data_IF_329877095931
#
_entry.id   IF_329877095931
#
_cell.length_a   1.000
_cell.length_b   1.000
_cell.length_c   1.000
_cell.angle_alpha   90.00
_cell.angle_beta   90.00
_cell.angle_gamma   90.00
#
_symmetry.space_group_name_H-M   'P 1'
#
loop_
_entity.id
_entity.type
_entity.pdbx_description
1 polymer ?
#
# COMPACT_ATOMS: atom_id res chain seq x y z
N UNK A 1 13.27 5.76 6.28
CA UNK A 1 12.52 6.04 6.17
C UNK A 1 11.04 5.36 6.16
N UNK A 2 10.33 6.06 5.89
CA UNK A 2 8.85 4.78 5.88
C UNK A 2 8.23 4.98 4.93
N UNK A 3 7.86 3.82 3.59
CA UNK A 3 7.69 4.38 2.55
C UNK A 3 6.23 3.37 2.70
N UNK A 4 5.33 4.66 2.60
CA UNK A 4 3.45 4.46 2.92
C UNK A 4 2.74 4.02 2.41
N UNK A 5 1.99 3.34 1.86
CA UNK A 5 1.07 3.57 1.08
C UNK A 5 -0.18 4.60 1.11
N UNK A 6 -0.78 4.81 0.40
CA UNK A 6 -1.88 5.63 0.03
C UNK A 6 -2.86 5.87 1.74
N UNK A 7 -2.41 7.31 2.01
CA UNK A 7 -3.69 7.36 3.38
C UNK A 7 -4.26 8.43 3.00
N UNK A 8 -5.56 8.94 2.75
CA UNK A 8 -6.30 9.52 3.73
C UNK A 8 -5.92 10.88 4.59
N UNK A 9 -5.04 11.76 4.53
CA UNK A 9 -4.71 13.14 4.89
C UNK A 9 -5.26 14.44 4.21
N UNK A 10 -4.83 15.41 5.70
CA UNK A 10 -5.07 16.51 4.69
C UNK A 10 -4.18 17.04 3.68
N UNK A 11 -3.17 16.74 3.59
CA UNK A 11 -2.32 17.05 2.45
C UNK A 11 -2.64 16.52 0.65
N UNK A 12 -3.03 14.80 1.59
CA UNK A 12 -3.46 13.94 0.17
C UNK A 12 -4.81 14.61 -0.21
N UNK A 13 -5.68 15.35 0.46
CA UNK A 13 -7.17 15.92 0.07
C UNK A 13 -7.19 16.84 -0.74
N UNK A 14 -5.67 17.65 -0.75
CA UNK A 14 -5.21 18.62 -2.22
C UNK A 14 -4.96 17.78 -3.16
N UNK A 15 -4.50 16.42 -3.55
CA UNK A 15 -4.34 15.84 -4.76
C UNK A 15 -5.61 15.18 -5.78
N UNK A 16 -5.75 15.82 -7.16
CA UNK A 16 -6.39 15.30 -7.61
C UNK A 16 -6.88 14.33 -7.82
N UNK A 17 -7.73 13.48 -8.18
CA UNK A 17 -8.17 11.77 -7.72
C UNK A 17 -7.37 11.11 -6.79
N UNK A 18 -7.29 11.63 -5.96
CA UNK A 18 -6.59 10.55 -4.61
C UNK A 18 -7.35 9.38 -4.46
N UNK A 19 -8.69 9.66 -4.45
CA UNK A 19 -9.29 8.91 -4.04
C UNK A 19 -9.30 7.30 -5.09
N UNK A 20 -9.23 7.88 -6.50
CA UNK A 20 -8.86 6.59 -7.58
C UNK A 20 -7.52 5.99 -7.31
N UNK A 21 -6.45 6.57 -6.56
CA UNK A 21 -5.29 5.74 -6.02
C UNK A 21 -5.39 4.76 -4.79
N UNK A 22 -6.02 5.29 -3.93
CA UNK A 22 -6.69 4.53 -2.55
C UNK A 22 -7.24 3.31 -3.04
N UNK A 23 -8.72 3.14 -4.38
CA UNK A 23 -8.69 2.21 -4.59
C UNK A 23 -8.11 1.33 -5.56
N UNK A 24 -7.22 1.80 -5.73
CA UNK A 24 -6.30 1.21 -6.91
C UNK A 24 -5.25 0.26 -6.23
N UNK A 25 -4.51 1.18 -5.23
CA UNK A 25 -3.93 0.59 -3.85
C UNK A 25 -4.58 -0.61 -3.33
N UNK A 26 -5.54 -0.48 -3.03
CA UNK A 26 -6.74 -1.44 -2.15
C UNK A 26 -6.84 -2.88 -2.93
N UNK A 27 -7.59 -2.55 -4.31
CA UNK A 27 -7.65 -3.54 -5.23
C UNK A 27 -5.99 -4.76 -5.83
N UNK A 28 -5.21 -3.82 -5.83
CA UNK A 28 -4.08 -4.31 -6.45
C UNK A 28 -2.74 -4.66 -6.05
N UNK A 29 -2.68 -3.98 -4.25
CA UNK A 29 -1.77 -4.42 -3.29
C UNK A 29 -2.37 -6.12 -2.95
N UNK A 30 -0.86 -7.19 -2.98
CA UNK A 30 -1.10 -7.95 -1.74
C UNK A 30 -2.11 -8.42 -1.09
N UNK A 31 -2.37 -7.87 0.12
CA UNK A 31 -3.44 -7.89 0.81
C UNK A 31 -4.35 -7.31 0.87
N UNK A 32 -5.10 -6.64 -0.43
CA UNK A 32 -6.33 -6.21 -1.20
C UNK A 32 -6.93 -5.11 -0.12
N UNK A 33 -6.14 -4.24 0.62
CA UNK A 33 -6.39 -3.08 1.47
C UNK A 33 -5.59 -2.32 1.09
N UNK A 34 -5.59 -0.97 2.11
CA UNK A 34 -5.19 0.13 2.29
C UNK A 34 -4.50 -0.08 3.71
N UNK A 35 -3.08 1.03 3.84
CA UNK A 35 -2.33 0.73 5.30
C UNK A 35 -3.61 1.76 6.23
N UNK A 36 -3.30 1.29 7.12
CA UNK A 36 -3.80 2.23 8.34
C UNK A 36 -3.02 3.48 8.92
N UNK A 37 -3.10 4.65 9.42
CA UNK A 37 -2.34 5.29 10.36
C UNK A 37 -1.52 4.40 11.65
N UNK A 38 -2.26 3.59 11.98
CA UNK A 38 -1.84 2.78 13.11
C UNK A 38 -0.96 2.12 12.78
N UNK A 39 -0.88 1.24 11.85
CA UNK A 39 0.27 0.08 10.82
C UNK A 39 1.31 1.02 10.43
N UNK A 40 1.24 2.18 10.04
CA UNK A 40 2.92 3.09 9.47
C UNK A 40 3.15 3.52 11.35
N UNK A 41 2.39 4.11 12.05
CA UNK A 41 2.97 4.22 13.15
C UNK A 41 3.76 3.43 14.08
N UNK A 42 2.74 2.02 14.29
CA UNK A 42 3.63 0.98 14.49
C UNK A 42 5.06 0.70 14.31
N UNK A 43 5.06 1.04 12.84
CA UNK A 43 6.35 0.52 12.16
C UNK A 43 7.50 1.55 12.06
N UNK A 44 6.63 3.35 12.42
CA UNK A 44 7.60 4.21 12.64
C UNK A 44 8.05 4.05 14.23
N UNK A 45 6.87 3.43 15.23
CA UNK A 45 7.51 3.00 16.82
C UNK A 45 8.55 1.51 16.52
N UNK A 46 8.74 0.91 16.14
CA UNK A 46 9.47 -0.21 15.70
C UNK A 46 10.96 0.56 14.94
N UNK A 47 11.18 1.19 14.49
CA UNK A 47 11.96 1.95 13.55
C UNK A 47 12.70 2.83 14.93
N UNK A 48 12.30 3.72 15.37
CA UNK A 48 12.80 4.35 16.73
C UNK A 48 13.10 3.70 18.00
N UNK A 49 12.69 2.40 18.11
CA UNK A 49 13.12 1.62 18.95
C UNK A 49 14.30 0.82 19.05
N UNK A 50 14.61 0.10 20.31
CA UNK A 50 15.89 -0.40 20.15
C UNK A 50 16.01 -1.68 19.50
N UNK A 51 14.14 -1.76 18.92
CA UNK A 51 14.26 -4.00 18.30
C UNK A 51 14.47 -3.08 17.21
N UNK A 52 14.52 -2.27 16.25
CA UNK A 52 15.68 -1.98 14.82
C UNK A 52 17.01 -1.66 15.16
N UNK A 53 17.73 -1.48 16.44
CA UNK A 53 19.31 -1.30 16.48
C UNK A 53 20.28 -1.47 15.50
N UNK A 54 19.63 -2.36 14.78
CA UNK A 54 20.76 -2.65 13.68
C UNK A 54 20.67 -1.68 12.11
N UNK A 55 19.11 -1.67 12.22
CA UNK A 55 18.73 -1.21 11.05
C UNK A 55 18.93 0.10 10.84
N UNK A 56 19.44 0.40 9.55
CA UNK A 56 20.31 1.79 9.52
C UNK A 56 19.93 2.10 7.81
N UNK A 57 19.92 3.46 7.24
CA UNK A 57 19.96 3.56 5.59
C UNK A 57 18.94 3.04 4.98
N UNK A 58 17.64 2.62 5.53
CA UNK A 58 17.02 1.39 5.16
C UNK A 58 15.27 2.40 4.70
N UNK A 59 14.91 2.18 3.48
CA UNK A 59 13.10 2.82 3.24
C UNK A 59 12.44 1.26 3.41
N UNK A 60 11.65 1.51 4.49
CA UNK A 60 10.61 0.36 4.84
C UNK A 60 9.38 0.53 4.30
N UNK A 61 9.21 -0.22 3.39
CA UNK A 61 7.98 0.10 2.87
C UNK A 61 6.75 -0.77 3.58
N UNK A 62 5.45 0.19 4.10
CA UNK A 62 4.55 0.12 4.24
C UNK A 62 3.15 0.36 3.71
N UNK A 63 3.27 -0.63 2.96
CA UNK A 63 2.17 -0.31 1.63
C UNK A 63 1.11 -1.35 1.10
N UNK A 64 0.93 -2.29 2.15
CA UNK A 64 0.50 -3.62 2.23
C UNK A 64 0.68 -4.27 1.03
N UNK A 65 1.99 -4.12 0.24
CA UNK A 65 2.93 -5.15 -0.57
C UNK A 65 2.67 -4.25 -1.94
N UNK A 66 2.33 -3.11 -1.82
CA UNK A 66 2.04 -2.54 -3.14
C UNK A 66 3.40 -2.38 -3.95
N UNK A 67 4.30 -2.13 -3.63
CA UNK A 67 5.64 -1.85 -4.27
C UNK A 67 6.05 -3.42 -5.03
N UNK A 68 5.96 -4.60 -4.61
CA UNK A 68 6.10 -5.62 -5.53
C UNK A 68 5.35 -5.98 -6.47
N UNK A 69 4.19 -5.18 -6.56
CA UNK A 69 3.44 -4.97 -8.13
C UNK A 69 4.17 -4.92 -9.08
N UNK A 70 4.35 -5.67 -10.02
CA UNK A 70 4.71 -5.18 -11.74
C UNK A 70 3.96 -4.95 -12.66
N UNK A 71 2.50 -5.79 -12.16
CA UNK A 71 1.36 -5.22 -13.50
C UNK A 71 0.33 -5.33 -12.42
N UNK A 72 -0.91 -4.88 -12.63
CA UNK A 72 -2.33 -5.05 -12.13
C UNK A 72 -2.73 -6.06 -11.96
N UNK A 73 -3.21 -6.21 -10.69
CA UNK A 73 -3.56 -7.90 -10.09
C UNK A 73 -4.73 -8.25 -10.55
N UNK A 74 -4.79 -9.64 -10.94
CA UNK A 74 -5.74 -10.58 -11.62
C UNK A 74 -6.74 -10.96 -10.98
N UNK A 75 -7.92 -11.24 -10.93
CA UNK A 75 -8.50 -12.26 -10.47
C UNK A 75 -9.05 -13.18 -12.11
N UNK A 76 -9.41 -14.25 -11.37
CA UNK A 76 -9.70 -15.84 -12.75
C UNK A 76 -11.04 -15.95 -12.64
N UNK A 77 -11.75 -16.17 -13.47
CA UNK A 77 -13.48 -16.63 -13.77
C UNK A 77 -13.04 -18.05 -13.48
N UNK A 78 -14.44 -18.74 -13.20
CA UNK A 78 -14.73 -20.45 -13.14
C UNK A 78 -14.18 -21.12 -14.51
N UNK A 79 -13.32 -20.25 -15.61
CA UNK A 79 -12.73 -20.66 -16.48
C UNK A 79 -11.46 -20.78 -16.79
N UNK A 80 -10.86 -20.08 -15.41
CA UNK A 80 -9.50 -19.75 -15.62
C UNK A 80 -8.43 -18.33 -16.78
N UNK A 81 -10.07 -17.61 -16.82
CA UNK A 81 -9.35 -16.56 -17.96
C UNK A 81 -9.10 -15.63 -16.80
N UNK A 82 -7.89 -14.55 -17.01
CA UNK A 82 -7.55 -13.66 -16.12
C UNK A 82 -8.51 -12.14 -16.24
N UNK A 83 -8.73 -11.67 -15.45
CA UNK A 83 -9.50 -9.98 -15.63
C UNK A 83 -8.77 -9.73 -14.24
N UNK A 84 -8.59 -8.02 -15.45
CA UNK A 84 -8.04 -7.33 -14.02
C UNK A 84 -9.24 -7.01 -12.77
N UNK A 85 -8.05 -7.02 -11.43
CA UNK A 85 -9.04 -7.40 -10.12
C UNK A 85 -9.78 -5.57 -10.16
N UNK A 86 -9.45 -4.22 -10.67
CA UNK A 86 -10.33 -3.42 -10.57
C UNK A 86 -9.69 -2.70 -12.07
N UNK A 87 -10.85 -1.93 -12.41
CA UNK A 87 -10.78 -1.19 -14.11
C UNK A 87 -10.92 -0.22 -13.97
N UNK A 88 -10.97 0.21 -12.81
CA UNK A 88 -11.22 2.23 -12.62
C UNK A 88 -12.93 2.17 -12.37
N UNK A 89 -13.73 1.24 -12.39
CA UNK A 89 -15.14 1.69 -12.15
C UNK A 89 -15.31 1.96 -10.76
#
# INVERSE_FOLDING_TARGET
>A
AISAGPIKTLAAAGISDFSFLLKWNKYHSPMKTNVTIGEVGNSGMYLLSDLSSGVTGEIHYVDAGYNIMGMPAVNFDENGKPHIAWNGE
#
